data_IF_098664932166
#
_entry.id   IF_098664932166
#
_cell.length_a   1.000
_cell.length_b   1.000
_cell.length_c   1.000
_cell.angle_alpha   90.00
_cell.angle_beta   90.00
_cell.angle_gamma   90.00
#
_symmetry.space_group_name_H-M   'P 1'
#
loop_
_entity.id
_entity.type
_entity.pdbx_description
1 polymer ?
#
# COMPACT_ATOMS: atom_id res chain seq x y z
N UNK A 1 2.79 18.64 19.32
CA UNK A 1 3.02 16.96 19.37
C UNK A 1 3.07 16.41 17.62
N UNK A 2 3.90 15.99 17.02
CA UNK A 2 4.37 15.35 15.89
C UNK A 2 2.99 14.67 15.35
N UNK A 3 2.11 14.94 14.17
CA UNK A 3 1.09 14.38 13.77
C UNK A 3 1.71 12.86 13.64
N UNK A 4 3.04 12.57 13.26
CA UNK A 4 3.49 11.48 12.55
C UNK A 4 3.65 10.33 14.18
N UNK A 5 3.18 11.20 15.53
CA UNK A 5 3.27 10.59 16.44
C UNK A 5 2.38 9.07 16.71
N UNK A 6 1.00 9.60 15.98
CA UNK A 6 -0.22 8.99 16.06
C UNK A 6 -0.07 7.97 14.91
N UNK A 7 0.59 7.81 14.05
CA UNK A 7 0.88 6.87 12.94
C UNK A 7 1.07 6.14 13.66
N UNK A 8 0.15 4.30 12.91
CA UNK A 8 0.77 3.31 12.84
C UNK A 8 0.54 2.43 12.07
N UNK A 9 2.01 1.81 11.35
CA UNK A 9 1.61 0.60 10.44
C UNK A 9 1.30 -0.63 11.36
N UNK A 10 0.36 -1.41 10.70
CA UNK A 10 -0.26 -2.72 10.63
C UNK A 10 0.02 -3.38 9.41
N UNK A 11 1.09 -4.44 9.60
CA UNK A 11 0.79 -5.61 8.42
C UNK A 11 -0.27 -6.60 8.59
N UNK A 12 -0.42 -6.70 6.71
CA UNK A 12 -1.57 -7.94 6.94
C UNK A 12 -0.99 -8.76 5.61
N UNK A 13 -0.91 -9.92 5.17
CA UNK A 13 -1.07 -10.95 4.54
C UNK A 13 -2.03 -11.58 3.54
N UNK A 14 -3.22 -11.14 4.31
CA UNK A 14 -4.70 -11.92 3.90
C UNK A 14 -5.43 -10.79 3.77
N UNK A 15 -6.36 -11.17 2.55
CA UNK A 15 -7.36 -10.47 2.46
C UNK A 15 -8.16 -10.41 3.16
N UNK A 16 -8.46 -8.62 3.28
CA UNK A 16 -9.33 -8.22 4.79
C UNK A 16 -10.76 -8.77 4.63
N UNK A 17 -11.23 -8.09 5.53
CA UNK A 17 -13.57 -8.56 5.49
C UNK A 17 -13.54 -7.12 4.51
N UNK A 18 -14.73 -7.53 4.34
CA UNK A 18 -15.74 -6.55 2.88
C UNK A 18 -15.29 -5.41 3.72
N UNK A 19 -15.87 -4.75 4.91
CA UNK A 19 -15.60 -3.46 5.45
C UNK A 19 -14.26 -2.82 5.30
N UNK A 20 -13.41 -3.89 5.69
CA UNK A 20 -12.19 -3.07 5.62
C UNK A 20 -11.67 -2.82 4.01
N UNK A 21 -11.72 -3.76 3.05
CA UNK A 21 -11.83 -3.93 1.43
C UNK A 21 -12.62 -2.15 0.82
N UNK A 22 -14.11 -2.12 1.48
CA UNK A 22 -14.45 -0.88 1.05
C UNK A 22 -13.40 0.18 0.75
N UNK A 23 -12.64 0.36 2.76
CA UNK A 23 -12.46 1.41 2.91
C UNK A 23 -10.95 1.42 2.12
N UNK A 24 -10.30 0.51 2.19
CA UNK A 24 -8.68 0.72 0.89
C UNK A 24 -8.87 0.90 -0.67
N UNK A 25 -10.09 0.31 -0.97
CA UNK A 25 -11.05 1.00 -2.16
C UNK A 25 -11.78 2.08 -2.53
N UNK A 26 -12.22 2.59 -1.76
CA UNK A 26 -12.45 3.66 -1.76
C UNK A 26 -11.14 5.09 -1.66
N UNK A 27 -10.15 4.85 -0.35
CA UNK A 27 -9.15 5.63 -0.62
C UNK A 27 -8.22 5.54 -1.92
N UNK A 28 -8.30 4.03 -2.49
CA UNK A 28 -7.68 4.39 -3.53
C UNK A 28 -7.62 4.86 -4.89
N UNK A 29 -9.66 5.10 -5.26
CA UNK A 29 -9.81 5.69 -6.08
C UNK A 29 -9.93 7.32 -6.03
N UNK A 30 -10.62 7.61 -4.37
CA UNK A 30 -10.20 9.12 -4.33
C UNK A 30 -8.55 10.05 -4.01
N UNK A 31 -7.43 9.02 -4.55
CA UNK A 31 -5.94 9.23 -5.02
C UNK A 31 -5.59 9.04 -6.42
N UNK A 32 -6.78 8.67 -6.75
CA UNK A 32 -6.08 9.02 -8.46
C UNK A 32 -6.61 10.22 -9.23
N UNK A 33 -5.82 10.04 -10.21
CA UNK A 33 -4.67 9.38 -10.74
C UNK A 33 -3.21 9.25 -10.16
N UNK A 34 -3.05 9.95 -8.82
CA UNK A 34 -1.67 9.84 -8.35
C UNK A 34 -1.25 8.35 -8.25
N UNK A 35 -2.18 7.26 -7.67
CA UNK A 35 -2.12 6.02 -7.68
C UNK A 35 -3.00 5.50 -9.21
N UNK A 36 -2.65 4.66 -9.59
CA UNK A 36 -3.32 3.97 -10.60
C UNK A 36 -4.80 3.14 -9.99
N UNK A 37 -5.77 3.77 -10.71
CA UNK A 37 -6.96 3.08 -10.85
C UNK A 37 -7.35 1.68 -10.32
N UNK A 38 -8.45 1.32 -9.78
CA UNK A 38 -8.81 -0.29 -9.26
C UNK A 38 -9.78 -0.52 -10.09
N UNK A 39 -9.77 -1.66 -10.84
CA UNK A 39 -11.02 -1.89 -11.81
C UNK A 39 -12.19 -2.31 -11.11
N UNK A 40 -11.80 -2.69 -9.55
CA UNK A 40 -12.90 -3.26 -8.84
C UNK A 40 -12.15 -3.90 -7.13
N UNK A 41 -13.60 -4.22 -6.71
CA UNK A 41 -12.96 -4.54 -5.27
C UNK A 41 -12.16 -5.85 -5.49
N UNK A 42 -12.16 -6.81 -6.48
CA UNK A 42 -11.96 -7.77 -6.82
C UNK A 42 -10.44 -7.69 -7.74
N UNK A 43 -10.05 -6.45 -7.98
CA UNK A 43 -8.70 -6.30 -8.67
C UNK A 43 -7.82 -6.46 -7.63
N UNK A 44 -8.90 -5.06 -6.46
CA UNK A 44 -7.88 -5.01 -4.52
C UNK A 44 -7.59 -6.21 -4.50
N UNK A 45 -8.86 -7.75 -4.06
CA UNK A 45 -8.29 -9.26 -3.84
C UNK A 45 -7.43 -9.14 -4.17
N UNK A 46 -7.24 -9.51 -5.90
CA UNK A 46 -6.58 -9.98 -6.66
C UNK A 46 -4.87 -9.63 -6.21
N UNK A 47 -4.71 -8.38 -6.24
CA UNK A 47 -3.42 -7.40 -6.34
C UNK A 47 -3.05 -7.92 -4.32
N UNK A 48 -3.83 -8.15 -3.27
CA UNK A 48 -3.42 -8.69 -2.13
C UNK A 48 -3.09 -10.08 -2.18
N UNK A 49 -3.56 -10.67 -2.95
CA UNK A 49 -3.53 -12.11 -3.02
C UNK A 49 -1.77 -12.26 -3.73
N UNK A 50 -1.43 -11.24 -4.61
CA UNK A 50 -0.31 -11.54 -5.05
C UNK A 50 0.95 -11.27 -4.72
N UNK A 51 0.57 -10.25 -3.72
CA UNK A 51 1.50 -9.64 -2.80
C UNK A 51 2.34 -10.38 -1.50
N UNK A 52 3.61 -9.99 -1.72
CA UNK A 52 4.40 -10.00 -0.60
C UNK A 52 3.82 -9.51 0.77
N UNK A 53 3.91 -8.69 1.29
CA UNK A 53 2.95 -8.22 2.00
C UNK A 53 2.77 -6.14 2.12
N UNK A 54 1.46 -6.22 2.83
CA UNK A 54 0.70 -4.99 3.05
C UNK A 54 0.40 -4.77 4.32
N UNK A 55 0.53 -3.47 4.61
CA UNK A 55 0.47 -2.62 5.28
C UNK A 55 -1.05 -1.15 5.79
N UNK A 56 -1.55 -1.84 6.69
CA UNK A 56 -2.27 -0.93 7.30
C UNK A 56 -1.60 0.62 7.56
N UNK A 57 -2.20 1.89 7.15
CA UNK A 57 -1.52 2.92 7.78
C UNK A 57 -2.81 3.45 9.12
N UNK A 58 -2.52 3.48 9.95
CA UNK A 58 -3.46 4.00 11.20
C UNK A 58 -3.24 5.03 11.39
N UNK A 59 -4.42 5.71 11.74
CA UNK A 59 -4.28 6.87 12.70
C UNK A 59 -5.01 6.42 14.08
N UNK A 60 -4.48 6.87 15.30
CA UNK A 60 -5.59 6.44 16.31
C UNK A 60 -7.12 5.28 15.91
N UNK A 61 -5.98 4.19 15.48
CA UNK A 61 -6.91 2.94 15.32
C UNK A 61 -7.94 3.23 13.87
N UNK A 62 -7.40 4.48 13.37
CA UNK A 62 -8.36 4.46 11.74
C UNK A 62 -7.58 4.20 10.85
N UNK A 63 -8.10 3.36 9.97
CA UNK A 63 -7.32 3.64 8.65
C UNK A 63 -7.34 4.40 7.77
N UNK A 64 -6.43 5.31 7.65
CA UNK A 64 -5.90 6.48 6.69
C UNK A 64 -5.77 6.04 5.49
N UNK A 65 -5.20 4.89 5.05
CA UNK A 65 -4.10 4.69 4.28
C UNK A 65 -3.49 3.20 4.37
N UNK A 66 -2.77 2.72 3.06
CA UNK A 66 -2.40 1.71 3.03
C UNK A 66 -1.64 1.49 2.02
N UNK A 67 -0.95 0.05 1.72
CA UNK A 67 0.66 0.15 1.07
C UNK A 67 0.45 -1.14 0.56
N UNK A 68 0.68 -1.91 -0.85
CA UNK A 68 1.14 -2.89 -1.37
C UNK A 68 2.20 -2.99 -1.82
N UNK A 69 3.37 -4.36 -1.16
CA UNK A 69 4.73 -4.50 -1.61
C UNK A 69 4.50 -6.03 -2.35
N UNK A 70 5.70 -6.15 -3.58
CA UNK A 70 5.65 -7.60 -4.43
C UNK A 70 7.21 -7.58 -4.54
N UNK A 71 7.01 -9.09 -4.19
CA UNK A 71 8.25 -9.60 -4.13
C UNK A 71 9.11 -10.27 -5.03
N UNK A 72 10.10 -10.64 -5.85
CA UNK A 72 10.66 -11.17 -6.68
C UNK A 72 9.94 -12.41 -7.39
N UNK A 73 9.12 -13.26 -6.27
CA UNK A 73 8.63 -13.65 -6.98
C UNK A 73 7.59 -13.97 -7.34
N UNK A 74 6.74 -12.89 -7.19
CA UNK A 74 5.17 -12.49 -7.48
C UNK A 74 5.12 -12.99 -9.05
N UNK A 75 3.74 -12.94 -9.17
CA UNK A 75 3.06 -13.53 -10.47
C UNK A 75 2.78 -11.73 -11.22
N UNK A 76 3.06 -10.72 -10.49
CA UNK A 76 2.20 -9.62 -10.51
C UNK A 76 3.38 -9.18 -12.07
N UNK A 77 1.89 -8.37 -12.68
CA UNK A 77 2.16 -8.11 -14.27
C UNK A 77 2.81 -6.69 -14.58
N UNK A 78 3.09 -6.03 -14.17
CA UNK A 78 3.07 -4.80 -14.30
C UNK A 78 4.83 -4.27 -15.21
N UNK A 79 5.24 -3.89 -15.85
CA UNK A 79 5.56 -3.30 -16.24
C UNK A 79 7.29 -2.77 -15.68
N UNK A 80 6.85 -1.46 -14.83
CA UNK A 80 7.90 -1.19 -13.22
C UNK A 80 8.03 -2.75 -12.67
N UNK A 81 7.50 -3.41 -12.12
CA UNK A 81 7.70 -4.79 -11.37
C UNK A 81 8.60 -5.40 -12.28
N UNK A 82 8.33 -5.82 -13.34
CA UNK A 82 9.08 -6.60 -14.72
C UNK A 82 10.53 -6.02 -14.78
N UNK A 83 10.46 -5.27 -14.95
CA UNK A 83 11.76 -4.31 -15.18
C UNK A 83 13.00 -4.81 -13.84
N UNK A 84 12.09 -4.58 -12.51
CA UNK A 84 13.33 -4.87 -11.82
C UNK A 84 12.93 -6.16 -11.57
N UNK A 85 12.52 -7.29 -12.20
CA UNK A 85 12.59 -8.33 -11.95
C UNK A 85 13.93 -8.83 -12.69
N UNK A 86 13.85 -8.47 -13.62
CA UNK A 86 14.99 -8.41 -14.58
C UNK A 86 16.25 -8.50 -14.24
N UNK A 87 16.34 -7.35 -13.31
CA UNK A 87 17.78 -6.50 -13.17
C UNK A 87 17.72 -7.01 -12.10
N UNK A 88 17.04 -7.47 -11.04
CA UNK A 88 17.57 -7.79 -9.31
C UNK A 88 16.81 -9.58 -9.31
N UNK A 89 17.91 -10.39 -8.71
CA UNK A 89 17.52 -11.43 -8.15
C UNK A 89 16.36 -11.58 -7.02
N UNK A 90 16.84 -10.31 -5.66
CA UNK A 90 15.69 -10.08 -4.83
C UNK A 90 15.22 -8.51 -4.74
N UNK A 91 14.35 -8.42 -4.33
CA UNK A 91 14.08 -6.88 -4.41
C UNK A 91 12.27 -6.64 -3.76
N UNK A 92 12.12 -5.70 -3.44
CA UNK A 92 10.80 -5.20 -2.67
C UNK A 92 10.46 -4.14 -3.53
N UNK A 93 9.06 -4.45 -4.52
CA UNK A 93 8.70 -3.67 -5.06
C UNK A 93 7.47 -2.87 -4.18
N UNK A 94 7.56 -1.71 -4.33
CA UNK A 94 6.36 -1.03 -4.09
C UNK A 94 5.21 -0.45 -4.73
N UNK A 95 4.52 -1.54 -5.22
CA UNK A 95 3.06 -0.96 -6.16
C UNK A 95 2.59 0.40 -5.56
N UNK A 96 1.92 0.55 -4.43
CA UNK A 96 1.29 1.78 -4.56
C UNK A 96 1.45 2.36 -2.60
N UNK A 97 1.40 3.17 -2.60
CA UNK A 97 1.35 3.68 -1.42
C UNK A 97 -0.15 4.68 -1.57
N UNK A 98 -0.73 4.56 -0.88
CA UNK A 98 -2.12 5.59 -0.42
C UNK A 98 -2.06 6.03 0.75
N UNK A 99 -2.45 7.08 1.33
CA UNK A 99 -3.39 7.88 1.78
C UNK A 99 -3.83 9.01 2.01
N UNK A 100 -5.05 9.05 2.83
CA UNK A 100 -5.70 9.93 2.82
C UNK A 100 -5.45 11.26 2.30
N UNK A 101 -6.18 12.39 1.38
CA UNK A 101 -5.63 13.49 1.16
C UNK A 101 -5.21 14.28 2.53
N UNK A 102 -6.19 14.64 3.05
CA UNK A 102 -6.27 15.14 4.58
C UNK A 102 -4.53 15.02 5.35
N UNK A 103 -4.15 13.52 4.98
CA UNK A 103 -3.64 13.44 5.91
C UNK A 103 -1.65 13.36 4.80
N UNK A 104 -1.53 14.04 3.75
CA UNK A 104 -0.30 13.49 2.86
C UNK A 104 0.54 14.96 3.19
N UNK A 105 -0.11 16.34 3.36
CA UNK A 105 0.60 17.20 3.82
C UNK A 105 1.43 17.47 5.39
N UNK A 106 0.77 16.13 6.44
CA UNK A 106 1.00 15.81 7.52
C UNK A 106 2.22 15.10 8.02
N UNK A 107 3.44 15.06 7.22
CA UNK A 107 4.68 14.03 7.05
C UNK A 107 4.45 12.55 7.29
N UNK A 108 2.56 12.25 6.88
CA UNK A 108 2.70 10.49 7.23
C UNK A 108 3.33 9.91 6.45
N UNK A 109 3.67 10.57 4.80
CA UNK A 109 4.45 9.84 3.66
C UNK A 109 5.66 9.25 4.04
N UNK A 110 6.29 10.88 4.51
CA UNK A 110 7.79 10.73 4.74
C UNK A 110 8.11 9.35 5.52
N UNK A 111 6.55 9.46 6.79
CA UNK A 111 7.25 8.72 8.00
C UNK A 111 7.29 7.47 7.49
N UNK A 112 5.95 6.85 6.47
CA UNK A 112 6.05 5.85 5.78
C UNK A 112 6.94 4.93 5.13
N UNK A 113 7.42 5.91 4.39
CA UNK A 113 8.67 5.83 3.17
C UNK A 113 9.85 5.10 4.46
N UNK A 114 10.25 6.36 5.16
CA UNK A 114 11.47 5.91 6.53
C UNK A 114 11.18 4.86 6.79
N UNK A 115 10.03 4.12 7.23
CA UNK A 115 9.40 2.62 8.14
C UNK A 115 10.23 1.63 6.92
N UNK A 116 9.35 2.15 5.82
CA UNK A 116 9.45 1.06 4.71
C UNK A 116 11.03 0.30 4.38
N UNK A 117 11.94 1.47 4.30
CA UNK A 117 13.25 1.43 3.97
C UNK A 117 14.16 0.57 4.88
N UNK A 118 13.38 0.45 6.29
CA UNK A 118 14.32 -0.47 7.30
C UNK A 118 13.94 -2.15 7.19
N UNK A 119 12.81 -2.40 6.13
CA UNK A 119 12.47 -3.93 6.13
C UNK A 119 13.22 -4.20 5.27
#
# INVERSE_FOLDING_TARGET
MSIVDNIELSIFTEVPDRTALNVLYSLNQDNTPEVAELESINHLCELIDMSASNFYVLENNIIIGFVICFRENSEYKSANYNYFKNKEDKFLYIDRVVIKKSHRRKGAGSYLYDHLYRL
#
